data_IF_270178895822
#
_entry.id   IF_270178895822
#
_cell.length_a   1.000
_cell.length_b   1.000
_cell.length_c   1.000
_cell.angle_alpha   90.00
_cell.angle_beta   90.00
_cell.angle_gamma   90.00
#
_symmetry.space_group_name_H-M   'P 1'
#
loop_
_entity.id
_entity.type
_entity.pdbx_description
1 polymer ?
#
# COMPACT_ATOMS: atom_id res chain seq x y z
N UNK A 1 -7.30 14.60 8.51
CA UNK A 1 -5.61 14.10 8.77
C UNK A 1 -4.60 14.84 9.20
N UNK A 2 -4.11 15.95 8.72
CA UNK A 2 -2.93 16.57 9.71
C UNK A 2 -3.46 17.45 10.81
N UNK A 3 -5.07 17.84 10.88
CA UNK A 3 -5.71 18.37 12.21
C UNK A 3 -5.33 17.62 13.17
N UNK A 4 -6.14 15.93 13.07
CA UNK A 4 -6.04 14.80 14.10
C UNK A 4 -4.16 14.38 14.32
N UNK A 5 -3.35 14.58 13.07
CA UNK A 5 -2.37 13.90 13.54
C UNK A 5 -1.45 14.98 14.32
N UNK A 6 -1.77 16.41 14.23
CA UNK A 6 -1.20 17.49 14.80
C UNK A 6 -1.68 17.36 16.26
N UNK A 7 -3.13 16.97 16.88
CA UNK A 7 -3.37 17.07 18.13
C UNK A 7 -2.92 15.72 18.84
N UNK A 8 -2.53 15.01 18.60
CA UNK A 8 -2.01 13.61 18.78
C UNK A 8 -0.44 13.89 18.91
N UNK A 9 -0.05 15.01 18.82
CA UNK A 9 1.62 14.96 18.56
C UNK A 9 2.73 14.12 17.58
N UNK A 10 1.99 13.81 16.42
CA UNK A 10 2.48 12.98 15.06
C UNK A 10 3.08 14.01 14.82
N UNK A 11 4.54 13.73 14.38
CA UNK A 11 5.40 14.63 13.77
C UNK A 11 5.41 13.85 12.06
N UNK A 12 4.78 14.67 11.27
CA UNK A 12 4.38 14.42 10.29
C UNK A 12 5.82 15.12 9.07
N UNK A 13 6.39 14.24 8.34
CA UNK A 13 7.41 14.82 7.51
C UNK A 13 7.43 14.64 6.02
N UNK A 14 6.76 15.45 5.15
CA UNK A 14 6.35 15.01 3.97
C UNK A 14 8.03 15.48 3.21
N UNK A 15 7.57 14.66 2.04
CA UNK A 15 8.81 14.88 0.66
C UNK A 15 10.42 14.55 0.84
N UNK A 16 9.65 13.46 1.90
CA UNK A 16 10.81 13.05 2.41
C UNK A 16 11.20 11.31 1.91
N UNK A 17 11.95 10.91 1.74
CA UNK A 17 12.21 9.53 0.88
C UNK A 17 13.23 8.85 1.83
N UNK A 18 12.28 7.69 2.93
CA UNK A 18 13.31 6.62 3.30
C UNK A 18 14.49 6.10 2.54
N UNK A 19 15.68 5.35 2.63
CA UNK A 19 16.71 5.41 2.32
C UNK A 19 17.27 4.13 2.96
N UNK A 20 17.16 3.92 4.21
CA UNK A 20 18.01 2.71 4.34
C UNK A 20 17.28 2.90 6.05
N UNK A 21 16.56 1.77 6.65
CA UNK A 21 16.16 1.10 7.90
C UNK A 21 17.59 0.72 8.41
N UNK A 22 17.82 1.05 9.87
CA UNK A 22 18.91 0.79 10.39
C UNK A 22 18.46 -0.22 11.97
N UNK A 23 19.15 -0.45 13.13
CA UNK A 23 18.80 -1.36 14.42
C UNK A 23 17.82 -0.15 15.39
N UNK A 24 18.22 0.80 15.04
CA UNK A 24 18.07 2.11 15.62
C UNK A 24 17.66 3.01 15.48
N UNK A 25 17.33 3.22 14.14
CA UNK A 25 16.93 4.11 13.43
C UNK A 25 16.61 4.17 11.99
N UNK A 26 16.14 5.49 11.07
CA UNK A 26 15.60 5.41 10.09
C UNK A 26 16.95 6.91 9.33
N UNK A 27 17.27 6.39 8.07
CA UNK A 27 17.49 7.30 7.08
C UNK A 27 16.67 7.67 6.30
N UNK A 28 16.52 8.99 5.71
CA UNK A 28 15.86 10.02 5.03
C UNK A 28 16.28 10.88 3.56
N UNK A 29 16.25 10.94 2.36
CA UNK A 29 16.43 11.53 2.06
C UNK A 29 15.25 13.16 2.14
N UNK A 30 15.71 14.20 2.03
CA UNK A 30 14.80 15.68 1.64
C UNK A 30 15.57 16.25 1.42
N UNK A 31 14.72 16.83 0.04
CA UNK A 31 15.79 18.00 -1.06
C UNK A 31 16.69 17.28 -1.42
N UNK A 32 18.43 17.78 -0.98
CA UNK A 32 19.58 17.75 -1.44
C UNK A 32 19.94 16.73 -0.81
N UNK A 33 19.41 16.48 0.66
CA UNK A 33 19.95 16.13 1.87
C UNK A 33 19.47 14.67 2.67
N UNK A 34 20.53 13.93 3.39
CA UNK A 34 20.16 13.04 3.69
C UNK A 34 20.15 13.28 5.19
N UNK A 35 19.06 13.12 6.27
CA UNK A 35 19.04 13.24 7.29
C UNK A 35 18.50 11.80 8.53
N UNK A 36 18.84 11.68 9.97
CA UNK A 36 18.20 10.20 10.05
C UNK A 36 17.43 10.31 11.79
N UNK A 37 16.57 9.60 11.71
CA UNK A 37 15.71 9.76 13.04
C UNK A 37 16.45 8.66 13.78
N UNK A 38 16.79 9.10 15.19
CA UNK A 38 17.64 8.06 16.05
C UNK A 38 16.18 7.71 16.55
N UNK A 39 16.50 6.54 17.69
CA UNK A 39 15.76 6.21 19.08
C UNK A 39 14.41 5.42 18.11
N UNK A 40 14.66 4.53 17.17
CA UNK A 40 13.43 4.24 16.69
C UNK A 40 13.38 2.62 17.18
N UNK A 41 12.21 2.23 17.68
CA UNK A 41 12.36 0.93 18.32
C UNK A 41 11.19 -0.08 17.48
N UNK A 42 10.71 0.48 16.77
CA UNK A 42 10.01 0.02 15.98
C UNK A 42 9.48 0.75 14.08
N UNK A 43 9.23 -0.03 13.03
CA UNK A 43 9.06 0.58 11.88
C UNK A 43 8.36 -0.01 11.01
N UNK A 44 7.23 0.45 10.95
CA UNK A 44 5.70 0.10 10.29
C UNK A 44 6.10 0.63 9.01
N UNK A 45 6.36 -0.54 8.29
CA UNK A 45 6.38 -0.22 6.07
C UNK A 45 4.70 -0.26 5.75
N UNK A 46 4.38 1.27 5.40
CA UNK A 46 3.22 1.21 4.98
C UNK A 46 3.11 1.78 3.44
N UNK A 47 3.71 1.39 2.16
CA UNK A 47 4.77 2.00 1.34
C UNK A 47 3.49 1.99 0.30
N UNK A 48 2.43 1.46 0.82
CA UNK A 48 1.57 0.66 -0.59
C UNK A 48 1.44 -1.03 -0.42
N UNK A 49 0.43 -1.54 -1.82
CA UNK A 49 0.03 -2.77 -1.59
C UNK A 49 0.26 -3.55 -2.89
N UNK A 50 0.62 -5.14 -3.39
CA UNK A 50 1.05 -5.25 -4.40
C UNK A 50 -0.40 -5.99 -4.84
N UNK A 51 -1.34 -6.28 -5.64
CA UNK A 51 -2.30 -7.31 -5.82
C UNK A 51 -1.13 -8.54 -5.66
N UNK A 52 -2.77 -9.38 -5.46
CA UNK A 52 -2.29 -11.02 -5.08
C UNK A 52 -2.98 -11.94 -6.19
N UNK A 53 -2.08 -12.42 -7.23
CA UNK A 53 -2.49 -13.09 -7.96
C UNK A 53 -2.47 -14.88 -8.32
N UNK A 54 -1.60 -14.88 -6.89
CA UNK A 54 -1.39 -16.38 -6.51
C UNK A 54 -2.85 -16.99 -6.81
N UNK A 55 -3.79 -16.84 -6.33
CA UNK A 55 -5.26 -17.81 -6.73
C UNK A 55 -5.51 -17.59 -8.35
N UNK A 56 -5.62 -17.17 -8.85
CA UNK A 56 -5.96 -16.40 -10.10
C UNK A 56 -4.68 -17.19 -11.09
N UNK A 57 -3.32 -17.19 -10.99
CA UNK A 57 -2.25 -17.78 -11.65
C UNK A 57 -2.59 -19.49 -11.48
N UNK A 58 -3.43 -19.98 -10.39
CA UNK A 58 -3.12 -21.36 -10.05
C UNK A 58 -4.66 -21.89 -10.79
N UNK A 59 -5.47 -21.33 -11.23
CA UNK A 59 -6.59 -21.83 -11.96
C UNK A 59 -6.50 -21.42 -13.85
N UNK A 60 -5.17 -21.16 -14.04
CA UNK A 60 -5.07 -20.63 -15.78
C UNK A 60 -5.62 -22.25 -16.18
N UNK A 61 -5.76 -23.50 -16.22
CA UNK A 61 -5.69 -24.51 -16.50
C UNK A 61 -7.59 -24.96 -16.20
N UNK A 62 -8.15 -24.17 -15.27
CA UNK A 62 -9.79 -24.90 -14.97
C UNK A 62 -10.43 -24.37 -16.41
N UNK A 63 -11.44 -25.41 -15.88
CA UNK A 63 -12.49 -25.70 -17.02
C UNK A 63 -13.53 -24.19 -16.89
N UNK A 64 -13.44 -23.34 -15.87
CA UNK A 64 -14.55 -22.71 -15.51
C UNK A 64 -14.06 -21.31 -15.90
N UNK A 65 -15.13 -20.39 -16.46
CA UNK A 65 -14.81 -18.73 -16.34
C UNK A 65 -14.15 -18.12 -15.09
N UNK A 66 -13.22 -17.96 -14.87
CA UNK A 66 -12.59 -17.10 -13.76
C UNK A 66 -12.30 -15.48 -14.15
N UNK A 67 -12.77 -14.76 -13.23
CA UNK A 67 -12.87 -13.34 -13.01
C UNK A 67 -12.24 -12.54 -11.83
N UNK A 68 -11.45 -11.66 -11.77
CA UNK A 68 -10.63 -11.02 -10.85
C UNK A 68 -11.81 -9.79 -10.67
N UNK A 69 -11.33 -9.77 -9.56
CA UNK A 69 -12.00 -8.24 -8.68
C UNK A 69 -12.00 -7.59 -7.74
N UNK A 70 -11.85 -6.42 -7.56
CA UNK A 70 -11.24 -5.92 -6.35
C UNK A 70 -9.58 -5.89 -6.52
N UNK A 71 -8.80 -5.92 -5.37
CA UNK A 71 -7.29 -5.62 -5.16
C UNK A 71 -6.69 -6.46 -6.13
N UNK A 72 -7.10 -7.66 -6.18
CA UNK A 72 -6.04 -8.43 -6.84
C UNK A 72 -6.44 -8.41 -8.45
N UNK A 73 -7.19 -7.74 -9.08
CA UNK A 73 -7.49 -7.75 -10.65
C UNK A 73 -6.75 -6.57 -11.17
N UNK A 74 -5.21 -6.70 -11.58
CA UNK A 74 -4.07 -5.83 -12.02
C UNK A 74 -3.34 -5.14 -11.20
N UNK A 75 -3.93 -3.89 -10.00
CA UNK A 75 -3.32 -3.27 -9.08
C UNK A 75 -4.42 -3.13 -7.92
N UNK A 76 -3.55 -2.59 -6.86
CA UNK A 76 -4.45 -2.48 -5.39
C UNK A 76 -5.27 -0.89 -6.35
N UNK A 77 -6.59 -0.95 -5.56
CA UNK A 77 -7.23 0.05 -5.71
C UNK A 77 -7.93 0.52 -3.95
N UNK A 78 -8.71 1.66 -4.44
CA UNK A 78 -9.38 2.27 -3.25
C UNK A 78 -10.78 1.52 -3.34
N UNK A 79 -11.26 1.51 -1.79
CA UNK A 79 -12.63 0.65 -1.47
C UNK A 79 -14.03 1.21 -2.70
N UNK A 80 -14.02 2.27 -3.17
CA UNK A 80 -15.21 2.27 -4.11
C UNK A 80 -14.52 1.49 -5.51
N UNK A 81 -13.99 1.77 -6.48
CA UNK A 81 -13.31 0.83 -7.63
C UNK A 81 -13.65 -0.48 -7.20
N UNK A 82 -13.16 -1.22 -5.87
CA UNK A 82 -13.43 -2.65 -5.65
C UNK A 82 -15.11 -2.86 -5.94
N UNK A 83 -15.48 -2.33 -5.24
CA UNK A 83 -17.33 -2.34 -5.33
C UNK A 83 -17.43 -2.23 -6.36
N UNK A 84 -17.37 -1.05 -7.63
CA UNK A 84 -17.76 -0.88 -8.42
C UNK A 84 -17.46 -2.16 -9.43
N UNK A 85 -16.46 -2.42 -9.65
CA UNK A 85 -15.94 -3.67 -10.15
C UNK A 85 -16.36 -4.89 -10.04
N UNK A 86 -17.00 -5.02 -8.78
CA UNK A 86 -17.47 -6.32 -8.37
C UNK A 86 -19.03 -6.79 -8.61
N UNK A 87 -19.26 -4.83 -8.58
CA UNK A 87 -20.65 -4.89 -9.21
C UNK A 87 -21.12 -5.00 -11.17
N UNK A 88 -20.14 -4.53 -11.54
CA UNK A 88 -20.03 -4.56 -13.46
C UNK A 88 -19.96 -5.84 -13.58
N UNK A 89 -19.10 -7.15 -12.80
CA UNK A 89 -18.30 -8.17 -13.09
C UNK A 89 -20.05 -9.01 -13.03
N UNK A 90 -20.66 -9.05 -11.82
CA UNK A 90 -21.67 -9.58 -11.45
C UNK A 90 -23.03 -9.03 -12.58
N UNK A 91 -22.83 -8.30 -13.19
CA UNK A 91 -23.97 -7.86 -14.35
C UNK A 91 -23.26 -8.72 -15.38
N UNK A 92 -21.80 -8.76 -16.07
CA UNK A 92 -22.26 -9.43 -16.83
C UNK A 92 -22.04 -11.00 -16.84
N UNK A 93 -22.35 -11.53 -15.80
CA UNK A 93 -22.13 -13.00 -15.82
C UNK A 93 -23.77 -13.60 -15.18
#
# INVERSE_FOLDING_TARGET
>A
MKKRMAEHGVKVLTSAAVQEVKEHGVVYKKDESCAEITDVETVVIAIGVRANTVLEESLTDCDFTIVSVGDCHERAKNGYRGIQEGYEAGILI
#
